data_IF_307829040593
#
_entry.id   IF_307829040593
#
_cell.length_a   1.000
_cell.length_b   1.000
_cell.length_c   1.000
_cell.angle_alpha   90.00
_cell.angle_beta   90.00
_cell.angle_gamma   90.00
#
_symmetry.space_group_name_H-M   'P 1'
#
loop_
_entity.id
_entity.type
_entity.pdbx_description
1 polymer ?
#
# COMPACT_ATOMS: atom_id res chain seq x y z
N UNK A 1 38.06 39.82 -26.09
CA UNK A 1 37.06 39.49 -25.99
C UNK A 1 36.74 38.14 -26.51
N UNK A 2 37.24 37.75 -27.90
CA UNK A 2 37.21 36.38 -27.68
C UNK A 2 37.58 35.11 -26.42
N UNK A 3 38.78 34.93 -26.17
CA UNK A 3 38.89 34.42 -24.58
C UNK A 3 38.50 34.29 -23.49
N UNK A 4 37.53 35.60 -23.55
CA UNK A 4 36.91 36.06 -22.19
C UNK A 4 35.62 34.88 -22.09
N UNK A 5 35.15 34.64 -23.50
CA UNK A 5 34.04 34.01 -23.73
C UNK A 5 34.00 32.57 -23.02
N UNK A 6 34.78 32.09 -24.30
CA UNK A 6 35.44 30.50 -23.45
C UNK A 6 35.57 30.58 -22.14
N UNK A 7 35.94 31.37 -21.37
CA UNK A 7 36.36 30.72 -19.67
C UNK A 7 34.97 31.09 -19.19
N UNK A 8 34.14 31.68 -19.99
CA UNK A 8 32.89 32.04 -19.03
C UNK A 8 31.47 30.67 -19.71
N UNK A 9 32.02 29.83 -20.88
CA UNK A 9 31.53 28.61 -20.88
C UNK A 9 32.37 28.00 -20.38
N UNK A 10 33.24 27.38 -19.80
CA UNK A 10 33.71 26.70 -19.52
C UNK A 10 33.45 26.35 -18.06
N UNK A 11 33.77 27.64 -17.23
CA UNK A 11 32.99 27.93 -15.78
C UNK A 11 31.01 27.83 -15.69
N UNK A 12 30.16 27.58 -17.15
CA UNK A 12 29.37 27.49 -16.85
C UNK A 12 28.78 25.55 -16.84
N UNK A 13 29.78 25.24 -17.70
CA UNK A 13 30.00 24.03 -18.16
C UNK A 13 30.25 22.93 -16.88
N UNK A 14 31.38 23.78 -15.84
CA UNK A 14 31.94 23.05 -14.66
C UNK A 14 30.90 22.90 -13.51
N UNK A 15 29.72 24.75 -13.37
CA UNK A 15 28.88 24.77 -12.24
C UNK A 15 27.61 23.63 -12.68
N UNK A 16 27.42 23.54 -13.96
CA UNK A 16 26.39 22.71 -14.74
C UNK A 16 26.56 20.72 -14.33
N UNK A 17 27.93 20.60 -14.42
CA UNK A 17 28.59 19.56 -14.28
C UNK A 17 28.63 19.26 -12.92
N UNK A 18 29.15 19.84 -11.79
CA UNK A 18 29.14 19.93 -10.19
C UNK A 18 27.28 20.09 -10.00
N UNK A 19 26.91 20.52 -10.75
CA UNK A 19 25.35 20.61 -10.09
C UNK A 19 24.47 19.46 -10.44
N UNK A 20 24.93 18.57 -11.87
CA UNK A 20 24.50 17.54 -12.35
C UNK A 20 24.99 16.33 -11.25
N UNK A 21 26.39 16.65 -10.83
CA UNK A 21 26.85 15.38 -10.31
C UNK A 21 25.73 15.35 -8.61
N UNK A 22 25.63 16.55 -8.56
CA UNK A 22 25.12 16.85 -6.94
C UNK A 22 23.45 16.36 -7.54
N UNK A 23 22.89 16.39 -8.42
CA UNK A 23 21.58 15.86 -9.02
C UNK A 23 21.77 14.45 -9.19
N UNK A 24 22.93 13.85 -8.94
CA UNK A 24 22.57 12.26 -9.66
C UNK A 24 23.32 11.09 -8.47
N UNK A 25 24.05 11.90 -7.23
CA UNK A 25 23.77 10.91 -5.93
C UNK A 25 23.14 11.02 -5.73
N UNK A 26 22.91 9.45 -5.32
CA UNK A 26 21.85 9.08 -4.46
C UNK A 26 22.67 8.88 -3.17
N UNK A 27 21.61 9.39 -2.13
CA UNK A 27 21.91 9.94 -1.17
C UNK A 27 22.81 8.80 -0.51
N UNK A 28 24.32 8.98 0.11
CA UNK A 28 24.09 7.38 1.04
C UNK A 28 23.42 7.40 1.85
N UNK A 29 23.13 6.46 2.59
CA UNK A 29 22.29 5.85 3.64
C UNK A 29 23.15 5.97 4.80
N UNK A 30 24.41 6.40 4.70
CA UNK A 30 24.96 6.55 6.03
C UNK A 30 25.10 8.31 6.13
N UNK A 31 24.73 9.00 5.34
CA UNK A 31 23.89 10.30 5.12
C UNK A 31 23.35 11.07 6.01
N UNK A 32 21.96 10.11 6.16
CA UNK A 32 20.67 10.31 6.51
C UNK A 32 20.65 9.84 8.47
N UNK A 33 21.99 9.25 8.58
CA UNK A 33 21.67 8.99 10.16
C UNK A 33 22.62 10.46 10.86
N UNK A 34 22.13 10.57 11.96
CA UNK A 34 22.73 11.62 13.19
C UNK A 34 23.71 10.78 13.65
N UNK A 35 25.01 11.67 13.99
CA UNK A 35 26.21 11.10 14.47
C UNK A 35 26.15 11.82 15.47
N UNK A 36 25.06 12.40 16.18
CA UNK A 36 25.02 12.99 17.46
C UNK A 36 23.69 12.82 17.72
N UNK A 37 23.34 12.66 19.07
CA UNK A 37 21.90 13.11 19.51
C UNK A 37 21.50 13.73 19.84
N UNK A 38 20.40 14.76 19.32
CA UNK A 38 19.54 15.49 20.30
C UNK A 38 19.20 15.12 22.09
N UNK A 39 18.50 16.59 22.42
CA UNK A 39 18.05 16.53 23.78
C UNK A 39 16.31 17.13 23.56
N UNK A 40 15.83 17.64 22.76
CA UNK A 40 14.43 17.92 22.27
C UNK A 40 14.88 19.31 23.11
N UNK A 41 15.64 20.02 22.98
CA UNK A 41 15.96 21.57 23.01
C UNK A 41 14.90 22.67 22.56
N UNK A 42 14.92 23.21 24.00
CA UNK A 42 13.13 23.97 23.73
C UNK A 42 12.26 23.78 23.85
N UNK A 43 12.00 22.33 23.76
CA UNK A 43 10.48 21.77 23.90
C UNK A 43 9.51 21.89 25.46
N UNK A 44 8.37 21.75 25.05
CA UNK A 44 7.97 21.53 26.55
C UNK A 44 7.57 19.95 26.64
N UNK A 45 7.87 19.84 28.11
CA UNK A 45 7.90 18.73 28.80
C UNK A 45 6.66 18.84 29.51
N UNK A 46 5.05 17.64 28.91
CA UNK A 46 4.13 17.84 29.60
C UNK A 46 3.88 16.70 29.81
N UNK A 47 3.42 16.37 31.65
CA UNK A 47 2.84 15.47 31.89
C UNK A 47 1.89 15.15 33.05
N UNK A 48 0.82 14.76 32.26
CA UNK A 48 -0.39 14.52 32.06
C UNK A 48 -1.24 15.82 32.30
N UNK A 49 -0.85 16.74 30.72
CA UNK A 49 -1.33 17.78 30.71
C UNK A 49 -0.68 19.39 31.33
N UNK A 50 0.05 19.08 32.38
CA UNK A 50 1.09 20.00 32.98
C UNK A 50 2.32 20.58 32.28
N UNK A 51 3.15 21.54 32.13
CA UNK A 51 4.35 21.72 31.97
C UNK A 51 5.12 21.50 32.85
N UNK A 52 5.92 21.03 32.67
CA UNK A 52 7.04 20.45 33.52
C UNK A 52 8.82 20.96 33.56
N UNK A 53 9.70 21.20 34.12
CA UNK A 53 10.92 21.41 33.55
C UNK A 53 11.62 20.21 32.99
N UNK A 54 11.99 19.57 32.48
CA UNK A 54 12.94 18.62 31.53
C UNK A 54 13.62 17.72 32.72
N UNK A 55 14.65 18.54 33.52
CA UNK A 55 15.21 17.63 34.80
C UNK A 55 14.06 16.96 36.23
N UNK A 56 13.30 17.67 36.06
CA UNK A 56 12.04 17.05 36.84
C UNK A 56 11.28 15.90 36.71
N UNK A 57 11.82 15.02 35.38
CA UNK A 57 11.22 13.96 35.06
C UNK A 57 11.09 12.80 35.91
N UNK A 58 12.80 12.58 36.27
CA UNK A 58 13.35 12.11 37.13
C UNK A 58 12.38 11.66 38.51
N UNK A 59 11.68 12.11 38.62
CA UNK A 59 10.86 12.70 39.92
C UNK A 59 9.85 12.08 40.05
N UNK A 60 9.21 11.68 38.70
CA UNK A 60 8.06 11.01 38.58
C UNK A 60 8.32 10.16 38.13
N UNK A 61 8.12 8.57 39.52
CA UNK A 61 7.71 7.15 38.78
C UNK A 61 6.59 6.72 37.79
N UNK A 62 6.62 5.42 36.86
CA UNK A 62 6.04 5.23 35.85
C UNK A 62 6.03 5.73 34.80
N UNK A 63 6.60 7.52 34.56
CA UNK A 63 6.34 7.86 33.82
C UNK A 63 6.52 7.04 32.63
N UNK A 64 5.89 7.60 31.26
CA UNK A 64 5.73 6.98 29.75
C UNK A 64 5.53 7.73 28.74
N UNK A 65 6.23 7.91 27.90
CA UNK A 65 6.42 8.98 26.23
C UNK A 65 5.07 8.53 26.27
N UNK A 66 4.27 9.90 26.30
CA UNK A 66 2.54 9.26 25.11
C UNK A 66 3.15 9.81 23.72
N UNK A 67 3.36 10.88 23.34
CA UNK A 67 3.88 11.35 21.91
C UNK A 67 4.38 12.69 22.46
N UNK A 68 4.85 13.30 20.45
CA UNK A 68 5.86 14.01 20.61
C UNK A 68 5.82 14.99 19.23
N UNK A 69 5.02 16.49 19.83
CA UNK A 69 4.80 17.83 19.02
C UNK A 69 6.12 18.52 18.06
N UNK A 70 6.40 17.70 17.15
CA UNK A 70 7.82 18.87 16.64
C UNK A 70 7.20 19.74 16.13
N UNK A 71 6.44 20.88 16.17
CA UNK A 71 6.13 21.86 15.47
C UNK A 71 6.07 22.91 16.69
N UNK A 72 6.40 24.42 16.45
CA UNK A 72 6.55 25.20 17.32
C UNK A 72 4.63 25.81 18.29
N UNK A 73 4.37 25.49 19.61
CA UNK A 73 3.44 25.82 20.35
C UNK A 73 3.76 26.88 20.99
N UNK A 74 2.43 27.04 21.95
CA UNK A 74 2.60 28.20 23.17
C UNK A 74 1.40 27.35 24.14
N UNK A 75 2.31 27.21 25.01
CA UNK A 75 2.16 27.09 26.19
C UNK A 75 2.52 27.44 27.70
N UNK A 76 1.11 27.99 28.87
CA UNK A 76 1.37 28.82 29.85
C UNK A 76 2.39 29.86 29.32
N UNK A 77 1.84 30.68 27.94
CA UNK A 77 2.31 31.89 27.47
C UNK A 77 3.61 32.22 27.14
N UNK A 78 4.14 30.77 27.05
CA UNK A 78 5.90 30.67 26.54
C UNK A 78 5.67 29.84 25.46
N UNK A 79 6.63 30.51 24.16
CA UNK A 79 6.46 29.85 22.97
C UNK A 79 7.68 28.46 22.90
N UNK A 80 7.56 27.44 22.52
CA UNK A 80 8.23 26.13 22.55
C UNK A 80 8.79 25.65 20.78
N UNK A 81 9.66 25.27 20.70
CA UNK A 81 10.28 24.27 18.98
C UNK A 81 8.91 23.02 18.95
N UNK A 82 8.50 22.74 19.93
CA UNK A 82 7.54 21.44 20.13
C UNK A 82 7.12 21.13 21.54
N UNK A 83 6.77 19.97 21.32
CA UNK A 83 6.15 19.70 22.99
C UNK A 83 6.56 17.91 22.74
N UNK A 84 6.87 17.58 24.40
CA UNK A 84 6.62 16.23 24.13
C UNK A 84 5.72 16.17 25.32
N UNK A 85 4.89 14.83 24.89
CA UNK A 85 4.11 14.68 26.07
C UNK A 85 4.16 13.31 26.83
N UNK A 86 4.01 12.70 28.32
CA UNK A 86 4.23 12.23 28.98
C UNK A 86 3.01 11.38 30.19
N UNK A 87 2.19 10.51 30.09
CA UNK A 87 1.60 10.14 31.22
C UNK A 87 1.98 9.17 33.09
N UNK A 88 2.09 9.15 33.45
CA UNK A 88 2.01 7.91 34.85
C UNK A 88 0.47 8.18 35.52
N UNK A 89 -0.48 8.62 35.16
CA UNK A 89 -1.68 8.17 35.72
C UNK A 89 -2.58 7.57 34.63
N UNK A 90 -3.31 6.87 34.38
CA UNK A 90 -4.74 6.65 33.29
C UNK A 90 -5.05 7.97 33.04
N UNK A 91 -4.46 9.21 32.23
CA UNK A 91 -5.03 10.22 32.27
C UNK A 91 -4.79 10.23 30.18
N UNK A 92 -5.87 10.19 29.48
CA UNK A 92 -5.81 10.44 28.17
C UNK A 92 -4.45 9.77 27.28
N UNK A 93 -4.48 8.74 27.26
CA UNK A 93 -3.54 7.70 26.00
C UNK A 93 -4.72 8.18 24.53
N UNK A 94 -4.31 8.70 23.78
CA UNK A 94 -5.15 9.01 22.89
C UNK A 94 -5.65 8.00 22.06
N UNK A 95 -6.60 7.43 21.15
CA UNK A 95 -7.13 6.56 20.98
C UNK A 95 -5.73 5.87 20.15
N UNK A 96 -5.12 4.61 20.36
CA UNK A 96 -4.31 3.65 20.23
C UNK A 96 -5.15 4.00 18.48
N UNK A 97 -4.32 4.79 17.36
CA UNK A 97 -4.88 4.31 16.28
C UNK A 97 -4.68 3.05 15.47
N UNK A 98 -5.44 2.00 14.72
CA UNK A 98 -5.65 1.03 14.63
C UNK A 98 -5.31 -0.05 16.02
N UNK A 99 -6.23 0.51 17.19
CA UNK A 99 -6.44 -1.10 18.16
C UNK A 99 -7.16 -1.95 17.73
N UNK A 100 -7.83 -1.64 16.70
CA UNK A 100 -9.20 -2.44 16.17
C UNK A 100 -8.97 -3.03 14.94
N UNK A 101 -7.75 -2.75 14.20
CA UNK A 101 -7.61 -3.30 13.26
C UNK A 101 -6.97 -4.76 13.03
N UNK A 102 -7.20 -5.58 11.91
CA UNK A 102 -6.61 -6.83 11.68
C UNK A 102 -5.42 -7.11 11.38
N UNK A 103 -4.50 -7.61 11.67
CA UNK A 103 -3.20 -8.29 11.53
C UNK A 103 -3.05 -8.27 10.00
N UNK A 104 -2.17 -7.90 9.13
CA UNK A 104 -1.98 -7.94 7.52
C UNK A 104 -0.93 -9.03 7.52
N UNK A 105 -0.81 -9.53 6.71
CA UNK A 105 0.11 -10.61 5.87
C UNK A 105 0.01 -10.42 4.52
N UNK A 106 1.35 -10.18 3.97
CA UNK A 106 1.50 -10.17 2.22
C UNK A 106 2.65 -11.49 2.27
N UNK A 107 2.16 -12.27 1.30
CA UNK A 107 3.06 -13.25 0.68
C UNK A 107 3.39 -13.79 2.33
N UNK A 108 2.46 -13.93 3.27
CA UNK A 108 3.25 -14.65 4.52
C UNK A 108 3.91 -14.06 5.66
N UNK A 109 4.24 -12.61 4.86
CA UNK A 109 4.97 -11.83 6.00
C UNK A 109 3.98 -10.83 6.67
N UNK A 110 3.80 -10.88 7.86
CA UNK A 110 3.12 -9.77 8.51
C UNK A 110 3.93 -8.13 8.48
N UNK A 111 2.57 -7.50 8.00
CA UNK A 111 2.83 -5.64 7.52
C UNK A 111 2.07 -4.84 8.01
N UNK A 112 2.38 -3.49 8.30
CA UNK A 112 1.32 -2.90 8.94
C UNK A 112 0.28 -2.62 8.27
N UNK A 113 -0.91 -2.34 8.49
CA UNK A 113 -1.87 -2.13 8.08
C UNK A 113 -2.01 -0.39 7.26
N UNK A 114 -1.20 -0.07 7.69
CA UNK A 114 -0.92 1.63 7.04
C UNK A 114 -0.83 1.01 4.90
N UNK A 115 0.12 0.29 5.40
CA UNK A 115 1.24 -0.23 4.25
C UNK A 115 0.46 -0.68 3.18
N UNK A 116 -0.73 -1.45 3.43
CA UNK A 116 -1.48 -2.19 2.77
C UNK A 116 -2.54 -1.49 1.67
N UNK A 117 -3.01 -0.07 2.01
CA UNK A 117 -3.81 0.54 0.92
C UNK A 117 -2.41 1.39 0.01
N UNK A 118 -1.09 1.31 -0.12
CA UNK A 118 -0.24 1.80 -0.80
C UNK A 118 0.59 0.99 -1.38
N UNK A 119 0.69 -0.27 -1.59
CA UNK A 119 1.25 -1.33 -2.04
C UNK A 119 0.95 -0.97 -3.98
N UNK A 120 2.09 -0.94 -4.20
CA UNK A 120 1.82 -1.04 -5.67
C UNK A 120 1.79 -2.30 -5.91
N UNK A 121 0.91 -3.76 -6.55
CA UNK A 121 0.98 -4.97 -6.89
C UNK A 121 0.11 -4.24 -7.91
N UNK A 122 0.71 -5.31 -9.34
CA UNK A 122 -0.31 -5.57 -10.61
C UNK A 122 -1.32 -6.28 -10.19
N UNK A 123 -0.83 -7.34 -9.66
CA UNK A 123 -2.40 -8.54 -9.33
C UNK A 123 -2.02 -9.12 -7.85
N UNK A 124 -3.19 -8.70 -7.36
CA UNK A 124 -3.67 -9.26 -6.19
C UNK A 124 -3.85 -10.90 -6.14
N UNK A 125 -3.37 -11.98 -5.91
CA UNK A 125 -3.72 -13.20 -6.66
C UNK A 125 -4.61 -13.79 -4.92
N UNK A 126 -4.70 -13.77 -4.10
CA UNK A 126 -5.64 -14.04 -3.41
C UNK A 126 -5.56 -13.12 -2.06
N UNK A 127 -7.31 -12.84 -1.48
CA UNK A 127 -7.08 -11.96 -0.35
C UNK A 127 -8.02 -12.88 0.63
N UNK A 128 -7.64 -13.16 1.60
CA UNK A 128 -8.36 -13.66 2.70
C UNK A 128 -8.26 -12.97 3.70
N UNK A 129 -9.78 -13.37 4.82
CA UNK A 129 -9.32 -12.80 6.25
C UNK A 129 -10.15 -14.24 7.17
N UNK A 130 -9.31 -13.80 8.80
CA UNK A 130 -9.87 -14.89 9.57
C UNK A 130 -10.90 -14.34 10.10
N UNK A 131 -12.03 -14.92 10.61
CA UNK A 131 -13.10 -14.48 12.02
C UNK A 131 -12.97 -14.23 13.21
N UNK A 132 -11.66 -14.76 13.37
CA UNK A 132 -11.53 -14.76 15.00
C UNK A 132 -10.72 -13.79 15.00
N UNK A 133 -10.61 -13.17 16.37
CA UNK A 133 -9.30 -12.68 16.56
C UNK A 133 -8.02 -13.17 16.61
N UNK A 134 -7.20 -12.43 16.43
CA UNK A 134 -5.74 -13.09 16.00
C UNK A 134 -4.55 -12.45 17.04
N UNK A 135 -3.86 -12.98 18.06
CA UNK A 135 -2.65 -12.68 18.68
C UNK A 135 -1.48 -13.32 18.23
N UNK A 136 -1.14 -11.87 18.04
CA UNK A 136 0.36 -12.10 17.50
C UNK A 136 1.25 -11.36 18.58
N UNK A 137 2.98 -11.90 18.93
CA UNK A 137 3.08 -11.45 20.36
C UNK A 137 2.31 -10.47 21.15
N UNK A 138 1.98 -11.45 21.53
CA UNK A 138 0.92 -10.82 23.12
C UNK A 138 -0.18 -10.06 22.92
N UNK A 139 -0.22 -9.41 21.40
CA UNK A 139 -1.02 -8.28 21.38
C UNK A 139 -2.07 -8.95 20.35
N UNK A 140 -3.53 -8.08 20.85
CA UNK A 140 -4.90 -9.17 20.37
C UNK A 140 -5.10 -8.24 18.83
N UNK A 141 -5.25 -8.99 18.06
CA UNK A 141 -6.04 -8.18 16.65
C UNK A 141 -7.37 -8.63 16.37
N UNK A 142 -8.56 -7.67 15.49
CA UNK A 142 -9.31 -7.82 14.87
C UNK A 142 -10.03 -8.98 13.76
N UNK A 143 -8.90 -10.21 14.07
CA UNK A 143 -8.73 -11.15 12.94
C UNK A 143 -7.02 -10.80 11.96
N UNK A 144 -7.18 -11.13 11.02
CA UNK A 144 -6.25 -11.44 10.22
C UNK A 144 -6.79 -11.41 8.62
N UNK A 145 -6.39 -10.61 8.06
CA UNK A 145 -6.10 -10.25 5.92
C UNK A 145 -4.59 -10.88 5.80
N UNK A 146 -4.99 -11.53 4.59
CA UNK A 146 -3.81 -12.86 4.15
C UNK A 146 -3.70 -12.29 2.49
N UNK A 147 -2.74 -11.46 1.97
CA UNK A 147 -2.22 -11.16 0.79
C UNK A 147 -1.73 -11.93 0.07
N UNK A 148 -1.97 -12.23 -1.00
CA UNK A 148 -0.93 -13.35 -1.88
C UNK A 148 -0.55 -12.75 -3.28
N UNK A 149 0.46 -12.53 -4.05
CA UNK A 149 1.03 -12.00 -4.91
C UNK A 149 2.06 -12.06 -5.98
N UNK A 150 2.66 -12.15 -6.73
CA UNK A 150 3.71 -12.66 -7.43
C UNK A 150 4.98 -11.80 -7.21
N UNK A 151 4.84 -10.67 -6.82
CA UNK A 151 5.65 -9.88 -6.68
C UNK A 151 6.18 -9.38 -5.01
N UNK A 152 7.39 -10.01 -5.07
CA UNK A 152 8.20 -9.20 -3.38
C UNK A 152 8.03 -7.90 -2.82
N UNK A 153 6.81 -7.42 -2.65
CA UNK A 153 6.49 -5.68 -2.46
C UNK A 153 7.40 -5.51 -1.61
N UNK A 154 8.10 -6.36 -0.51
CA UNK A 154 9.48 -6.01 0.42
C UNK A 154 10.88 -6.27 -0.11
N UNK A 155 11.11 -6.83 -1.25
CA UNK A 155 12.18 -7.10 -1.79
C UNK A 155 13.29 -5.84 -1.65
N UNK A 156 12.56 -5.01 -1.29
CA UNK A 156 13.96 -3.78 -1.86
C UNK A 156 13.82 -2.88 -0.38
N UNK A 157 13.39 -3.16 0.46
CA UNK A 157 12.90 -2.82 1.86
C UNK A 157 13.28 -3.13 3.11
N UNK A 158 13.96 -2.37 3.88
CA UNK A 158 14.48 -2.35 5.41
C UNK A 158 13.76 -2.57 6.52
N UNK A 159 13.67 -3.28 7.09
CA UNK A 159 12.47 -3.52 8.29
C UNK A 159 12.97 -2.63 9.37
N UNK A 160 11.88 -1.86 10.00
CA UNK A 160 12.63 -1.00 11.19
C UNK A 160 13.21 -1.32 12.18
N UNK A 161 13.29 -2.79 12.86
CA UNK A 161 13.75 -3.06 13.89
C UNK A 161 15.25 -3.39 12.80
N UNK A 162 15.77 -3.46 11.86
CA UNK A 162 16.98 -3.53 11.15
C UNK A 162 17.77 -2.13 10.65
N UNK A 163 16.62 -1.43 10.26
CA UNK A 163 16.94 0.27 10.15
C UNK A 163 17.28 0.84 11.64
N UNK A 164 16.77 0.40 12.59
CA UNK A 164 17.40 1.01 13.57
C UNK A 164 18.94 0.59 14.41
N UNK A 165 18.84 -0.77 14.08
CA UNK A 165 19.67 -1.84 14.82
C UNK A 165 21.21 -0.98 13.71
N UNK A 166 20.87 -1.11 12.73
CA UNK A 166 21.82 -1.01 11.28
C UNK A 166 22.48 0.21 11.50
N UNK A 167 21.99 1.25 11.53
CA UNK A 167 22.58 2.50 11.73
C UNK A 167 22.19 3.54 12.43
N UNK A 168 21.94 3.51 13.62
CA UNK A 168 21.64 3.96 14.97
C UNK A 168 22.22 2.94 16.13
N UNK A 169 22.65 2.02 15.75
CA UNK A 169 23.08 1.02 16.91
C UNK A 169 22.74 1.05 18.39
N UNK A 170 20.91 1.85 17.87
CA UNK A 170 20.40 1.96 19.65
C UNK A 170 19.97 0.53 19.91
N UNK A 171 19.84 0.05 20.80
CA UNK A 171 18.86 -0.91 21.43
C UNK A 171 17.26 -0.75 21.24
N UNK A 172 16.72 -1.45 20.75
CA UNK A 172 15.53 -1.71 20.41
C UNK A 172 14.51 -1.34 21.43
N UNK A 173 15.04 -2.32 22.57
CA UNK A 173 13.70 -2.31 23.87
C UNK A 173 14.01 -0.67 24.22
N UNK A 174 15.10 0.41 24.06
CA UNK A 174 15.14 1.53 24.39
C UNK A 174 14.59 2.62 23.85
N UNK A 175 14.27 2.04 22.69
CA UNK A 175 13.98 3.12 21.00
C UNK A 175 12.46 3.05 21.17
N UNK A 176 12.01 4.67 20.85
CA UNK A 176 10.77 4.83 20.35
C UNK A 176 10.55 5.38 19.00
N UNK A 177 10.17 4.64 18.26
CA UNK A 177 10.04 5.28 16.75
C UNK A 177 9.04 6.24 16.69
N UNK A 178 9.36 7.67 16.69
CA UNK A 178 8.30 8.75 15.91
C UNK A 178 8.20 8.90 14.41
N UNK A 179 6.96 8.50 13.60
CA UNK A 179 7.10 8.49 12.57
C UNK A 179 6.42 10.05 11.32
N UNK A 180 7.26 10.78 11.07
CA UNK A 180 6.98 11.92 10.42
C UNK A 180 6.74 11.39 8.83
N UNK A 181 5.40 11.74 8.35
CA UNK A 181 5.02 11.77 6.79
C UNK A 181 4.31 13.43 6.43
N UNK A 182 5.17 13.61 5.55
CA UNK A 182 5.25 14.98 4.97
C UNK A 182 3.79 15.27 3.99
N UNK A 183 3.08 14.87 4.20
CA UNK A 183 1.98 15.40 3.26
C UNK A 183 0.99 16.25 4.32
N UNK A 184 0.80 15.81 5.50
CA UNK A 184 0.22 16.85 6.39
C UNK A 184 0.64 17.81 6.75
N UNK A 185 0.34 19.37 6.58
CA UNK A 185 0.45 20.01 7.98
C UNK A 185 0.87 20.18 8.81
N UNK A 186 0.48 18.94 9.87
CA UNK A 186 0.72 18.75 11.27
C UNK A 186 0.39 20.30 12.13
N UNK A 187 -0.62 20.73 11.99
CA UNK A 187 -1.28 21.77 12.56
C UNK A 187 -2.46 21.52 13.99
N UNK A 188 -2.65 20.08 14.26
CA UNK A 188 -3.25 19.73 15.22
C UNK A 188 -2.17 18.15 16.24
N UNK A 189 -1.96 18.63 17.52
CA UNK A 189 -1.81 17.80 18.47
C UNK A 189 -2.29 16.32 17.96
N UNK A 190 -3.34 15.99 17.82
CA UNK A 190 -4.11 14.57 16.70
C UNK A 190 -3.45 14.11 15.67
N UNK A 191 -2.68 14.67 15.09
CA UNK A 191 -1.84 13.96 13.91
C UNK A 191 -0.83 13.98 13.69
N UNK A 192 0.16 14.14 13.98
CA UNK A 192 1.62 14.34 14.64
C UNK A 192 2.54 13.62 14.10
N UNK A 193 1.82 12.29 13.72
CA UNK A 193 2.73 11.28 13.39
C UNK A 193 2.10 10.07 14.68
N UNK A 194 3.21 8.99 14.53
CA UNK A 194 2.44 7.56 15.33
C UNK A 194 3.41 7.07 16.18
N UNK A 195 3.81 6.88 17.09
CA UNK A 195 4.67 6.07 18.11
C UNK A 195 4.40 4.79 17.69
N UNK A 196 5.64 4.34 16.99
CA UNK A 196 5.94 2.68 16.37
C UNK A 196 6.43 1.95 17.93
N UNK A 197 4.92 1.42 18.48
CA UNK A 197 5.46 0.48 19.68
C UNK A 197 6.24 -0.77 18.54
N UNK A 198 6.74 -1.37 19.75
CA UNK A 198 8.28 -2.71 19.93
C UNK A 198 7.13 -3.84 19.01
N UNK A 199 5.71 -3.80 18.94
CA UNK A 199 4.75 -5.04 18.85
C UNK A 199 4.47 -4.87 17.09
N UNK A 200 5.08 -3.41 16.68
CA UNK A 200 3.98 -3.20 15.59
C UNK A 200 5.11 -3.53 14.07
N UNK A 201 4.10 -4.42 13.52
CA UNK A 201 4.53 -5.58 12.38
C UNK A 201 5.14 -4.94 10.95
N UNK A 202 6.66 -5.44 11.17
CA UNK A 202 7.37 -4.53 9.66
C UNK A 202 7.34 -3.52 9.18
N UNK A 203 7.46 -2.25 9.41
CA UNK A 203 7.66 -0.98 8.75
C UNK A 203 9.20 -1.33 8.00
N UNK A 204 8.28 -1.15 6.63
CA UNK A 204 9.30 -1.49 5.35
C UNK A 204 10.18 -0.51 4.68
N UNK A 205 10.97 0.00 4.99
CA UNK A 205 11.83 1.44 4.74
C UNK A 205 12.58 0.98 2.81
N UNK A 206 12.08 2.09 1.68
CA UNK A 206 13.23 2.44 1.12
C UNK A 206 14.31 2.98 1.27
N UNK A 207 15.47 2.86 1.52
CA UNK A 207 16.77 3.58 1.61
C UNK A 207 17.25 4.13 0.54
N UNK A 208 17.33 3.20 -0.81
CA UNK A 208 18.43 3.51 -2.13
C UNK A 208 17.38 4.31 -3.31
N UNK A 209 16.11 4.44 -3.10
CA UNK A 209 15.37 5.00 -4.00
C UNK A 209 14.72 6.02 -3.54
N UNK A 210 15.46 7.80 -3.47
CA UNK A 210 14.54 8.77 -4.07
C UNK A 210 14.81 8.99 -5.14
N UNK A 211 13.21 8.36 -5.89
CA UNK A 211 12.94 9.29 -7.43
C UNK A 211 13.43 10.33 -7.22
N UNK A 212 13.77 11.30 -7.54
CA UNK A 212 14.26 12.76 -7.37
C UNK A 212 13.14 13.87 -8.44
N UNK A 213 12.64 13.06 -8.89
CA UNK A 213 11.29 13.93 -9.40
C UNK A 213 9.71 13.62 -8.61
N UNK A 214 10.28 12.91 -7.80
CA UNK A 214 8.84 12.55 -6.71
C UNK A 214 8.93 12.67 -4.96
N UNK A 215 10.34 12.70 -5.05
CA UNK A 215 11.42 12.39 -3.73
C UNK A 215 10.33 11.32 -2.95
N UNK A 216 10.22 10.04 -3.08
CA UNK A 216 10.07 9.03 -2.52
C UNK A 216 11.11 8.13 -1.43
N UNK A 217 10.75 7.68 -0.05
CA UNK A 217 11.87 7.51 0.67
C UNK A 217 12.23 7.68 1.70
N UNK A 218 12.70 7.43 2.76
CA UNK A 218 13.40 7.89 3.43
C UNK A 218 14.42 9.44 3.78
N UNK A 219 14.10 10.28 4.28
CA UNK A 219 14.79 12.01 3.52
C UNK A 219 15.31 12.04 4.36
N UNK A 220 15.42 12.31 6.08
CA UNK A 220 16.02 12.17 7.47
C UNK A 220 15.86 11.15 8.31
N UNK A 221 16.81 11.00 9.24
CA UNK A 221 16.78 10.17 10.61
C UNK A 221 17.00 10.50 11.39
N UNK A 222 16.15 11.36 12.64
CA UNK A 222 16.83 12.54 13.95
C UNK A 222 16.64 11.47 14.42
N UNK A 223 17.41 11.75 16.02
CA UNK A 223 17.68 11.06 17.21
C UNK A 223 17.59 12.13 18.59
N UNK A 224 16.73 11.76 19.04
CA UNK A 224 16.75 12.28 20.73
C UNK A 224 16.84 11.76 21.50
N UNK A 225 17.18 12.24 22.74
CA UNK A 225 17.40 11.50 24.06
C UNK A 225 16.01 12.23 25.17
N UNK A 226 15.69 11.29 25.67
CA UNK A 226 15.03 11.84 26.89
C UNK A 226 15.36 10.82 28.26
N UNK A 227 15.74 11.07 29.28
CA UNK A 227 15.95 10.52 30.79
C UNK A 227 14.41 10.66 31.37
N UNK A 228 13.80 9.71 32.05
CA UNK A 228 13.00 9.67 33.56
C UNK A 228 13.25 8.86 34.06
N UNK A 229 11.93 8.48 35.42
CA UNK A 229 12.58 7.81 36.56
C UNK A 229 13.13 6.18 36.33
N UNK A 230 12.45 6.06 35.41
CA UNK A 230 12.36 4.18 34.55
C UNK A 230 13.97 4.05 33.65
N UNK A 231 14.36 5.40 33.94
CA UNK A 231 15.59 5.23 32.87
C UNK A 231 15.68 6.23 31.54
N UNK A 232 16.50 5.91 30.73
CA UNK A 232 16.17 6.50 29.62
C UNK A 232 15.53 5.74 27.91
N UNK A 233 15.46 6.75 27.08
CA UNK A 233 15.15 6.32 25.84
C UNK A 233 15.63 7.44 24.60
N UNK A 234 15.55 7.09 23.70
CA UNK A 234 15.96 7.38 22.33
C UNK A 234 14.51 7.79 21.52
N UNK A 235 14.18 8.74 21.05
CA UNK A 235 13.45 8.75 20.12
C UNK A 235 13.50 8.69 18.90
N UNK A 236 13.23 8.09 17.85
CA UNK A 236 13.86 7.86 16.64
C UNK A 236 13.10 8.89 15.83
N UNK A 237 12.67 9.96 15.16
CA UNK A 237 12.42 10.30 14.00
C UNK A 237 12.74 10.38 12.73
N UNK A 238 11.62 9.45 11.92
CA UNK A 238 11.53 8.98 10.46
C UNK A 238 10.74 10.16 9.95
N UNK A 239 11.61 10.94 9.39
CA UNK A 239 11.02 11.89 7.62
C UNK A 239 11.15 10.72 6.78
N UNK A 240 9.93 10.75 6.04
CA UNK A 240 9.94 9.79 4.96
C UNK A 240 8.53 10.22 4.25
N UNK A 241 8.86 10.22 2.76
CA UNK A 241 8.35 10.81 1.52
C UNK A 241 8.29 9.62 1.08
N UNK A 242 7.58 8.25 1.03
CA UNK A 242 7.87 7.10 0.78
C UNK A 242 6.26 7.05 0.39
N UNK A 243 5.56 7.66 1.15
CA UNK A 243 3.80 7.71 1.32
C UNK A 243 3.17 8.66 0.73
N UNK A 244 3.60 9.27 -0.77
CA UNK A 244 2.78 9.84 -1.36
C UNK A 244 2.80 8.96 -2.86
N UNK A 245 1.11 8.78 -2.75
CA UNK A 245 0.56 7.93 -4.23
C UNK A 245 -0.01 6.97 -3.45
N UNK A 246 -1.21 6.99 -3.55
CA UNK A 246 -2.30 5.85 -3.51
C UNK A 246 -2.70 4.89 -4.52
N UNK A 247 -1.82 3.69 -4.37
CA UNK A 247 -2.84 2.95 -5.46
C UNK A 247 -4.30 3.05 -4.93
N UNK A 248 -4.74 3.37 -6.80
CA UNK A 248 -6.48 3.67 -6.23
C UNK A 248 -6.79 2.18 -6.31
N UNK A 249 -6.51 1.39 -6.82
CA UNK A 249 -7.13 -0.14 -6.47
C UNK A 249 -6.96 -0.63 -5.05
N UNK A 250 -5.49 -0.45 -4.60
CA UNK A 250 -5.20 -0.84 -3.13
C UNK A 250 -6.44 0.09 -1.99
N UNK A 251 -6.33 1.35 -2.33
CA UNK A 251 -7.24 1.70 -1.22
C UNK A 251 -8.54 1.73 -1.56
N UNK A 252 -8.74 1.22 -2.33
CA UNK A 252 -10.51 1.09 -2.61
C UNK A 252 -10.99 -0.26 -1.85
N UNK A 253 -9.90 -1.28 -2.30
CA UNK A 253 -10.32 -2.99 -1.81
C UNK A 253 -10.06 -2.68 -0.20
N UNK A 254 -9.07 -1.68 0.54
CA UNK A 254 -8.63 -1.74 2.04
C UNK A 254 -9.23 -0.30 2.25
N UNK A 255 -10.33 0.35 1.65
CA UNK A 255 -10.52 1.17 2.53
C UNK A 255 -11.51 1.57 3.97
N UNK A 256 -12.12 0.24 3.93
CA UNK A 256 -12.59 -0.20 5.10
C UNK A 256 -11.39 -1.75 5.39
N UNK A 257 -10.71 -1.40 7.04
CA UNK A 257 -10.25 -2.52 6.99
C UNK A 257 -11.23 -3.68 7.61
N UNK A 258 -11.85 -3.71 8.06
CA UNK A 258 -12.61 -4.55 8.79
C UNK A 258 -13.90 -5.09 7.86
N UNK A 259 -13.64 -4.90 6.42
CA UNK A 259 -15.23 -4.83 5.86
C UNK A 259 -14.63 -5.44 4.68
N UNK A 260 -13.47 -5.61 4.71
CA UNK A 260 -12.87 -6.07 2.91
C UNK A 260 -13.92 -7.38 2.86
N UNK A 261 -13.85 -7.38 1.29
CA UNK A 261 -14.72 -8.46 0.67
C UNK A 261 -13.59 -9.40 -0.02
N UNK A 262 -13.69 -10.27 0.26
CA UNK A 262 -12.61 -11.44 0.23
C UNK A 262 -13.39 -13.22 -0.31
N UNK A 263 -14.74 -12.31 -1.25
CA UNK A 263 -15.09 -12.90 -2.73
C UNK A 263 -14.83 -12.32 -3.56
N UNK A 264 -15.03 -10.95 -3.64
CA UNK A 264 -14.83 -10.33 -4.62
C UNK A 264 -14.32 -8.93 -4.48
N UNK A 265 -12.75 -8.73 -4.55
CA UNK A 265 -12.42 -7.79 -3.77
C UNK A 265 -12.14 -6.81 -4.96
N UNK A 266 -12.25 -7.06 -6.02
CA UNK A 266 -11.78 -6.09 -7.43
C UNK A 266 -12.79 -5.68 -7.98
N UNK A 267 -14.30 -6.00 -7.73
CA UNK A 267 -15.47 -5.85 -8.66
C UNK A 267 -16.42 -5.02 -7.41
N UNK A 268 -16.43 -4.35 -8.88
CA UNK A 268 -17.28 -2.96 -8.36
C UNK A 268 -18.87 -3.03 -9.34
N UNK A 269 -19.92 -3.38 -8.22
CA UNK A 269 -21.33 -3.81 -9.21
C UNK A 269 -21.86 -1.94 -9.77
N UNK A 270 -21.22 -1.03 -8.56
CA UNK A 270 -21.80 0.35 -8.68
C UNK A 270 -20.56 0.98 -9.37
N UNK A 271 -20.76 1.11 -10.48
CA UNK A 271 -19.92 2.18 -11.28
C UNK A 271 -20.41 2.59 -11.76
N UNK A 272 -20.54 4.73 -11.68
CA UNK A 272 -21.16 5.63 -12.26
C UNK A 272 -20.26 5.82 -13.36
N UNK A 273 -20.92 6.23 -14.51
CA UNK A 273 -21.01 5.85 -15.89
C UNK A 273 -20.66 7.46 -16.41
N UNK A 274 -21.59 8.63 -15.65
CA UNK A 274 -21.78 9.40 -15.80
C UNK A 274 -20.45 10.96 -15.87
N UNK A 275 -20.41 11.00 -17.16
CA UNK A 275 -19.40 11.88 -17.38
C UNK A 275 -17.46 10.96 -18.24
N UNK A 276 -17.87 9.51 -17.80
CA UNK A 276 -16.67 9.01 -18.57
C UNK A 276 -16.66 8.42 -20.00
N UNK A 277 -15.76 8.58 -20.39
CA UNK A 277 -15.83 7.74 -22.09
C UNK A 277 -15.12 6.59 -21.55
N UNK A 278 -16.24 5.54 -21.94
CA UNK A 278 -15.51 3.90 -22.32
C UNK A 278 -15.21 3.56 -23.74
N UNK A 279 -13.76 3.09 -23.70
CA UNK A 279 -13.19 2.92 -25.05
C UNK A 279 -13.70 1.31 -25.32
N UNK A 280 -14.04 0.75 -26.58
CA UNK A 280 -14.26 -0.17 -27.37
C UNK A 280 -12.78 -0.74 -28.16
N UNK A 281 -11.75 0.38 -28.18
CA UNK A 281 -10.64 0.52 -29.05
C UNK A 281 -9.54 1.21 -28.31
N UNK A 282 -8.47 0.65 -27.63
CA UNK A 282 -7.78 1.30 -27.33
C UNK A 282 -5.90 0.64 -27.67
N UNK A 283 -4.96 1.61 -27.78
CA UNK A 283 -3.70 1.27 -27.82
C UNK A 283 -3.10 0.37 -27.45
N UNK A 284 -3.05 0.08 -26.13
CA UNK A 284 -3.04 -1.24 -25.26
C UNK A 284 -4.37 -1.42 -24.57
N UNK A 285 -4.35 -2.89 -24.83
CA UNK A 285 -6.16 -3.59 -24.29
C UNK A 285 -5.93 -3.89 -23.06
N UNK A 286 -6.93 -3.92 -22.26
CA UNK A 286 -7.53 -4.23 -20.83
C UNK A 286 -7.19 -5.67 -20.66
N UNK A 287 -5.97 -6.28 -19.89
CA UNK A 287 -5.62 -7.67 -20.21
C UNK A 287 -5.55 -8.22 -18.57
N UNK A 288 -5.48 -9.66 -18.61
CA UNK A 288 -5.27 -9.73 -17.09
C UNK A 288 -3.46 -10.26 -17.18
N UNK A 289 -3.73 -10.08 -15.90
CA UNK A 289 -1.79 -10.35 -15.24
C UNK A 289 -1.67 -11.93 -16.23
N UNK A 290 0.04 -11.74 -16.63
CA UNK A 290 0.33 -12.89 -17.08
C UNK A 290 -0.60 -13.98 -18.51
N UNK A 291 -1.36 -12.84 -18.51
CA UNK A 291 -2.43 -13.11 -19.79
C UNK A 291 -3.25 -14.53 -19.83
N UNK A 292 -4.07 -14.56 -21.09
CA UNK A 292 -5.40 -15.43 -21.22
C UNK A 292 -5.25 -16.92 -20.31
N UNK A 293 -4.07 -17.66 -20.86
CA UNK A 293 -3.51 -18.59 -20.47
C UNK A 293 -3.83 -18.95 -18.97
N UNK A 294 -2.93 -18.16 -17.90
CA UNK A 294 -3.14 -18.18 -16.70
C UNK A 294 -4.17 -17.76 -15.86
N UNK A 295 -5.01 -16.75 -16.33
CA UNK A 295 -6.04 -16.07 -16.63
C UNK A 295 -7.06 -17.37 -16.02
N UNK A 296 -7.60 -18.41 -17.63
CA UNK A 296 -8.50 -19.62 -17.39
C UNK A 296 -8.05 -20.44 -16.63
N UNK A 297 -6.60 -20.60 -16.23
CA UNK A 297 -6.56 -21.75 -15.20
C UNK A 297 -7.19 -20.99 -13.78
N UNK A 298 -6.73 -19.60 -13.52
CA UNK A 298 -7.41 -19.51 -11.88
C UNK A 298 -8.82 -19.10 -12.10
N UNK A 299 -9.31 -19.35 -13.38
CA UNK A 299 -11.06 -19.19 -13.19
C UNK A 299 -11.28 -20.61 -13.28
N UNK A 300 -10.66 -21.91 -13.68
CA UNK A 300 -10.79 -23.32 -13.61
C UNK A 300 -10.21 -23.39 -12.48
N UNK A 301 -9.68 -23.18 -11.61
CA UNK A 301 -9.15 -23.35 -10.29
C UNK A 301 -9.90 -22.59 -9.24
N UNK A 302 -10.67 -21.22 -9.52
CA UNK A 302 -12.00 -20.60 -8.39
C UNK A 302 -12.96 -21.74 -8.68
N UNK A 303 -13.45 -22.32 -10.07
CA UNK A 303 -14.83 -23.05 -9.82
C UNK A 303 -14.67 -24.64 -8.97
N UNK A 304 -13.29 -25.07 -8.97
CA UNK A 304 -12.79 -26.55 -8.44
C UNK A 304 -12.94 -27.32 -9.99
N UNK A 305 -12.60 -26.66 -10.84
CA UNK A 305 -11.93 -27.68 -12.15
C UNK A 305 -10.81 -28.00 -12.57
N UNK A 306 -10.48 -29.43 -12.76
CA UNK A 306 -9.47 -30.05 -13.42
C UNK A 306 -8.86 -28.77 -14.66
N UNK A 307 -7.65 -29.26 -14.15
CA UNK A 307 -6.54 -28.48 -15.91
C UNK A 307 -6.59 -29.35 -16.59
N UNK A 308 -6.80 -30.60 -16.54
CA UNK A 308 -6.74 -31.43 -17.57
C UNK A 308 -7.60 -31.85 -18.40
N UNK A 309 -7.14 -31.69 -20.15
CA UNK A 309 -8.38 -32.01 -21.06
C UNK A 309 -8.90 -33.03 -21.37
N UNK A 310 -10.43 -33.22 -20.63
CA UNK A 310 -11.20 -34.05 -21.23
C UNK A 310 -11.33 -34.78 -22.61
N UNK A 311 -10.72 -36.30 -22.75
CA UNK A 311 -11.15 -36.53 -24.07
C UNK A 311 -12.50 -36.84 -24.85
N UNK A 312 -13.51 -36.53 -24.17
CA UNK A 312 -15.00 -37.20 -24.36
C UNK A 312 -15.92 -35.94 -23.72
N UNK A 313 -15.92 -34.80 -24.38
CA UNK A 313 -16.67 -33.70 -23.77
C UNK A 313 -17.08 -32.81 -24.78
N UNK A 314 -18.50 -32.28 -24.94
CA UNK A 314 -19.15 -31.45 -26.08
C UNK A 314 -18.39 -29.92 -25.62
N UNK A 315 -18.16 -29.53 -26.56
CA UNK A 315 -17.79 -27.95 -26.54
C UNK A 315 -18.75 -27.59 -26.56
N UNK A 316 -18.53 -26.05 -25.75
CA UNK A 316 -19.43 -25.26 -25.96
C UNK A 316 -19.09 -23.76 -25.39
N UNK A 317 -19.75 -22.56 -25.47
CA UNK A 317 -18.83 -21.26 -25.48
C UNK A 317 -20.26 -20.19 -24.36
N UNK A 318 -19.33 -19.69 -23.95
CA UNK A 318 -20.19 -18.12 -23.62
C UNK A 318 -19.25 -17.01 -24.15
N UNK A 319 -20.31 -16.02 -24.25
CA UNK A 319 -19.47 -14.53 -24.48
C UNK A 319 -20.09 -13.74 -23.31
N UNK A 320 -18.87 -13.51 -23.09
CA UNK A 320 -19.26 -12.17 -21.85
C UNK A 320 -18.71 -10.67 -21.79
N UNK A 321 -19.25 -10.01 -21.67
CA UNK A 321 -18.69 -8.39 -21.97
C UNK A 321 -18.78 -7.86 -20.29
N UNK A 322 -17.83 -7.24 -19.90
CA UNK A 322 -17.31 -5.80 -18.40
C UNK A 322 -16.58 -4.77 -19.37
N UNK A 323 -16.71 -3.82 -18.04
CA UNK A 323 -15.67 -2.93 -18.25
C UNK A 323 -14.65 -3.36 -17.23
N UNK A 324 -13.52 -2.93 -17.83
CA UNK A 324 -12.31 -2.39 -16.88
C UNK A 324 -11.87 -1.08 -16.51
N UNK A 325 -11.74 -0.61 -15.27
CA UNK A 325 -11.63 0.44 -14.55
C UNK A 325 -10.11 1.09 -15.25
N UNK A 326 -9.91 2.05 -14.60
CA UNK A 326 -8.15 2.98 -14.74
C UNK A 326 -7.48 2.21 -13.45
N UNK A 327 -8.15 1.44 -12.99
CA UNK A 327 -7.15 1.09 -11.89
C UNK A 327 -6.94 -0.53 -11.95
N UNK A 328 -7.72 -0.97 -12.94
CA UNK A 328 -7.82 -2.51 -13.26
C UNK A 328 -8.89 -3.31 -12.25
N UNK A 329 -9.61 -2.43 -11.86
CA UNK A 329 -10.72 -3.00 -11.34
C UNK A 329 -11.96 -3.53 -11.87
N UNK A 330 -13.30 -4.55 -12.08
CA UNK A 330 -13.90 -4.68 -13.03
C UNK A 330 -15.29 -4.40 -12.26
N UNK A 331 -16.40 -4.14 -13.78
CA UNK A 331 -17.77 -3.75 -13.36
C UNK A 331 -18.55 -4.16 -14.65
N UNK A 332 -19.94 -3.82 -14.59
CA UNK A 332 -20.52 -4.16 -15.74
C UNK A 332 -20.63 -5.60 -16.30
N UNK A 333 -20.40 -6.52 -15.32
CA UNK A 333 -19.93 -8.40 -15.77
C UNK A 333 -21.93 -8.37 -16.26
N UNK A 334 -21.33 -8.69 -17.60
CA UNK A 334 -22.94 -9.53 -18.31
C UNK A 334 -22.76 -10.58 -19.58
N UNK A 335 -23.34 -11.55 -19.35
CA UNK A 335 -23.61 -12.81 -20.45
C UNK A 335 -24.23 -11.64 -21.30
N UNK A 336 -23.30 -12.29 -22.70
CA UNK A 336 -24.07 -12.30 -24.24
C UNK A 336 -24.78 -13.53 -24.78
N UNK A 337 -24.16 -14.47 -24.12
CA UNK A 337 -25.19 -16.14 -24.31
C UNK A 337 -26.28 -16.26 -23.89
N UNK A 338 -27.32 -16.90 -24.64
CA UNK A 338 -28.29 -17.20 -23.98
C UNK A 338 -28.42 -18.17 -22.79
N UNK A 339 -28.90 -17.71 -21.73
CA UNK A 339 -28.63 -18.06 -20.41
C UNK A 339 -28.96 -19.64 -20.12
N UNK A 340 -27.82 -20.15 -19.41
CA UNK A 340 -27.57 -21.49 -19.29
C UNK A 340 -27.70 -21.58 -17.91
N UNK A 341 -27.99 -23.05 -16.82
CA UNK A 341 -27.42 -23.12 -15.50
C UNK A 341 -26.23 -22.74 -14.82
N UNK A 342 -25.39 -23.45 -16.10
CA UNK A 342 -24.06 -23.61 -16.06
C UNK A 342 -22.61 -21.94 -16.10
N UNK A 343 -23.59 -20.91 -16.55
CA UNK A 343 -22.82 -19.75 -17.22
C UNK A 343 -23.06 -19.02 -16.05
N UNK A 344 -23.94 -19.33 -14.68
CA UNK A 344 -23.59 -18.21 -13.15
C UNK A 344 -22.29 -18.68 -12.65
N UNK A 345 -21.40 -20.02 -12.96
CA UNK A 345 -20.32 -20.48 -12.13
C UNK A 345 -19.62 -19.51 -12.84
N UNK A 346 -19.38 -19.39 -14.38
CA UNK A 346 -18.36 -18.51 -14.93
C UNK A 346 -18.26 -17.52 -14.47
N UNK A 347 -19.46 -17.01 -14.68
CA UNK A 347 -19.67 -15.38 -14.48
C UNK A 347 -18.92 -15.09 -12.52
N UNK A 348 -19.40 -15.80 -11.68
CA UNK A 348 -18.60 -16.31 -10.33
C UNK A 348 -17.54 -15.93 -10.64
N UNK A 349 -17.07 -16.81 -11.28
CA UNK A 349 -15.31 -17.03 -11.11
C UNK A 349 -14.83 -16.14 -11.75
N UNK A 350 -15.08 -15.39 -12.74
CA UNK A 350 -14.87 -13.72 -13.48
C UNK A 350 -14.66 -13.16 -12.50
N UNK A 351 -15.63 -12.72 -11.47
CA UNK A 351 -15.46 -11.63 -10.43
C UNK A 351 -15.25 -12.35 -9.44
N UNK A 352 -14.72 -13.30 -8.89
CA UNK A 352 -13.83 -13.86 -7.55
C UNK A 352 -12.63 -13.51 -8.11
N UNK A 353 -11.84 -13.74 -9.49
CA UNK A 353 -10.14 -13.20 -10.31
C UNK A 353 -10.73 -11.80 -10.65
N UNK A 354 -11.59 -11.00 -10.50
CA UNK A 354 -11.19 -9.69 -10.76
C UNK A 354 -10.13 -8.85 -10.47
N UNK A 355 -9.00 -9.21 -9.41
CA UNK A 355 -7.93 -8.41 -9.16
C UNK A 355 -6.86 -8.68 -10.04
N UNK A 356 -6.89 -9.54 -11.09
CA UNK A 356 -5.52 -9.24 -11.35
C UNK A 356 -6.31 -8.87 -13.21
N UNK A 357 -6.30 -8.03 -13.28
CA UNK A 357 -6.83 -7.06 -14.68
C UNK A 357 -6.14 -5.59 -14.43
N UNK A 358 -5.30 -5.21 -15.30
CA UNK A 358 -4.32 -4.13 -15.77
C UNK A 358 -5.42 -3.46 -16.88
N UNK A 359 -5.42 -1.77 -16.46
CA UNK A 359 -6.59 -1.13 -16.82
C UNK A 359 -5.75 -0.57 -18.50
N UNK A 360 -6.58 -0.79 -19.59
CA UNK A 360 -6.30 -0.37 -20.61
C UNK A 360 -5.87 0.65 -20.83
N UNK A 361 -4.96 1.38 -21.80
CA UNK A 361 -3.85 2.68 -22.40
C UNK A 361 -4.37 3.23 -23.48
N UNK A 362 -4.60 4.42 -23.53
CA UNK A 362 -4.61 5.41 -24.43
C UNK A 362 -4.05 6.84 -24.03
N UNK A 363 -3.11 7.21 -25.49
CA UNK A 363 -2.63 8.53 -25.28
C UNK A 363 -1.37 8.21 -23.91
N UNK A 364 -0.63 7.01 -23.56
CA UNK A 364 -0.46 6.83 -22.07
C UNK A 364 -0.67 6.97 -20.88
N UNK A 365 -2.32 7.44 -21.14
CA UNK A 365 -2.86 7.50 -19.60
C UNK A 365 -4.03 6.36 -19.32
N UNK A 366 -4.01 5.50 -18.31
CA UNK A 366 -4.86 4.52 -18.06
C UNK A 366 -6.95 4.96 -17.98
N UNK A 367 -7.49 4.41 -19.32
CA UNK A 367 -8.54 4.42 -19.49
C UNK A 367 -9.62 3.38 -19.38
N UNK A 368 -11.33 3.72 -19.02
CA UNK A 368 -12.17 2.76 -19.12
C UNK A 368 -12.28 2.25 -20.37
N UNK A 369 -12.52 1.27 -20.05
CA UNK A 369 -12.66 -0.26 -21.34
C UNK A 369 -13.55 -1.21 -21.50
N UNK A 370 -14.32 -1.50 -22.76
CA UNK A 370 -15.14 -2.77 -22.44
C UNK A 370 -14.05 -3.71 -22.94
N UNK A 371 -14.13 -4.57 -22.43
CA UNK A 371 -13.86 -6.03 -22.65
C UNK A 371 -14.82 -7.02 -23.16
N UNK A 372 -14.95 -7.55 -24.67
CA UNK A 372 -15.52 -8.50 -24.92
C UNK A 372 -14.42 -10.04 -24.67
N UNK A 373 -14.79 -11.39 -24.22
CA UNK A 373 -14.52 -12.24 -23.65
C UNK A 373 -15.16 -13.42 -24.51
N UNK A 374 -14.48 -14.78 -24.85
CA UNK A 374 -15.69 -15.81 -25.03
C UNK A 374 -14.44 -16.54 -24.74
N UNK A 375 -15.33 -17.49 -23.66
CA UNK A 375 -14.71 -18.62 -22.55
C UNK A 375 -15.08 -19.86 -23.87
N UNK A 376 -14.67 -21.33 -24.09
CA UNK A 376 -14.72 -22.05 -24.47
C UNK A 376 -14.54 -23.12 -23.21
N UNK A 377 -15.62 -23.97 -23.52
CA UNK A 377 -15.86 -25.00 -22.45
C UNK A 377 -16.14 -26.36 -22.70
N UNK A 378 -15.86 -27.42 -22.05
CA UNK A 378 -16.43 -28.71 -22.37
C UNK A 378 -16.95 -28.93 -21.17
N UNK A 379 -18.28 -29.67 -21.49
CA UNK A 379 -19.15 -30.48 -20.02
C UNK A 379 -19.32 -32.14 -20.63
N UNK A 380 -19.85 -32.22 -19.14
CA UNK A 380 -20.08 -33.54 -19.16
C UNK A 380 -21.61 -34.09 -19.43
N UNK A 381 -21.76 -35.36 -19.68
CA UNK A 381 -23.23 -36.15 -20.28
C UNK A 381 -24.05 -34.96 -19.15
N UNK A 382 -23.89 -35.04 -18.55
CA UNK A 382 -25.03 -34.45 -17.50
C UNK A 382 -25.22 -32.57 -17.35
N UNK A 383 -24.57 -32.00 -18.74
CA UNK A 383 -23.98 -30.69 -18.46
C UNK A 383 -23.55 -29.73 -17.47
N UNK A 384 -22.56 -30.46 -16.81
CA UNK A 384 -21.78 -29.82 -15.80
C UNK A 384 -20.47 -29.87 -16.74
N UNK A 385 -19.78 -28.40 -16.63
CA UNK A 385 -18.81 -28.09 -16.55
C UNK A 385 -17.64 -28.77 -16.08
N UNK A 386 -16.92 -29.38 -17.24
CA UNK A 386 -15.24 -30.31 -17.07
C UNK A 386 -14.77 -29.48 -16.83
N UNK A 387 -13.93 -28.70 -18.10
CA UNK A 387 -12.88 -27.72 -18.14
C UNK A 387 -13.31 -26.74 -18.52
N UNK A 388 -12.14 -25.59 -18.12
CA UNK A 388 -12.02 -24.32 -19.39
C UNK A 388 -11.09 -24.46 -20.47
N UNK A 389 -11.66 -24.62 -21.77
CA UNK A 389 -10.64 -25.00 -22.62
C UNK A 389 -9.41 -23.85 -23.29
N UNK A 390 -10.43 -22.87 -23.39
CA UNK A 390 -9.79 -21.45 -24.68
C UNK A 390 -10.97 -20.45 -24.13
N UNK A 391 -9.50 -19.37 -23.96
CA UNK A 391 -10.53 -17.94 -23.95
C UNK A 391 -9.77 -17.12 -25.11
N UNK A 392 -11.26 -17.13 -26.43
CA UNK A 392 -10.91 -16.25 -27.66
C UNK A 392 -11.55 -14.83 -27.43
N UNK A 393 -11.38 -14.14 -28.58
CA UNK A 393 -12.07 -12.55 -28.65
C UNK A 393 -13.65 -13.17 -29.52
N UNK A 394 -14.64 -12.55 -29.08
CA UNK A 394 -16.25 -12.88 -29.46
C UNK A 394 -16.22 -13.00 -30.87
N UNK A 395 -16.31 -13.58 -31.94
CA UNK A 395 -16.17 -13.45 -33.40
C UNK A 395 -16.95 -11.84 -33.81
N UNK A 396 -16.84 -11.03 -34.28
CA UNK A 396 -17.36 -10.28 -35.14
C UNK A 396 -18.56 -9.97 -35.34
N UNK A 397 -19.29 -9.00 -34.54
CA UNK A 397 -21.05 -8.96 -34.92
C UNK A 397 -21.64 -9.34 -35.87
N UNK A 398 -21.00 -9.51 -36.73
CA UNK A 398 -21.90 -9.33 -37.93
C UNK A 398 -22.10 -10.78 -38.44
N UNK A 399 -22.42 -11.80 -37.70
CA UNK A 399 -23.03 -12.88 -37.77
C UNK A 399 -23.76 -13.89 -37.17
N UNK A 400 -24.79 -12.44 -36.21
CA UNK A 400 -25.31 -13.17 -35.12
C UNK A 400 -26.87 -12.05 -35.74
N UNK A 401 -26.87 -11.90 -37.16
CA UNK A 401 -28.35 -12.55 -37.57
C UNK A 401 -29.31 -13.40 -37.26
N UNK A 402 -30.60 -13.19 -36.53
CA UNK A 402 -31.40 -14.49 -35.68
C UNK A 402 -31.90 -14.77 -37.55
N UNK A 403 -31.85 -16.11 -37.94
CA UNK A 403 -32.75 -16.14 -38.58
C UNK A 403 -33.77 -17.06 -38.44
N UNK A 404 -35.27 -16.43 -38.70
CA UNK A 404 -35.96 -16.40 -38.37
C UNK A 404 -36.54 -17.83 -38.34
#
# INVERSE_FOLDING_TARGET
>A
MKSYILFVFILLFEVQASAQSLYSANLDSVSLFPTKHGRFENYAFVLNGNVIEQDSLINYPDTKLNTVFPYPIRLEGRSYSGAVYFHNKEYYAPPVRYADDPAYFFNGRQVSPYRIRLLKAEAFNKISKTIRDTTIDGKLYKGSIHIDTDEDVLENRTLLPELIEKYTHLPLEKVIVHWRGLGNRYTDEDDIGTIIDDCFPIHSFSIDKIDQKIKLGVRAIEVDHVRFAEGERYVVHIVDNTYKWLNAKANLIFSDLLAVDTISPCYLPDFDEDGYSIFTSTEISAQPYKGNKVYLKKLATSMGLSTEKAPTAIKDSIAVQFVVLKNGMLSRLQSLSPERACHGDILKAIKNNACIWSPAIMGGRPVYAWVKMKILYSTDSRGNIRSLDHIGIPYSIRELTINP
#
